data_IF_567866689637
#
_entry.id   IF_567866689637
#
_cell.length_a   1.000
_cell.length_b   1.000
_cell.length_c   1.000
_cell.angle_alpha   90.00
_cell.angle_beta   90.00
_cell.angle_gamma   90.00
#
_symmetry.space_group_name_H-M   'P 1'
#
loop_
_entity.id
_entity.type
_entity.pdbx_description
1 polymer ?
#
# COMPACT_ATOMS: atom_id res chain seq x y z
N UNK A 1 4.84 -3.60 -4.46
CA UNK A 1 6.24 -4.31 -4.57
C UNK A 1 6.26 -4.40 -2.57
N UNK A 2 6.01 -3.60 -2.09
CA UNK A 2 6.23 -3.45 -0.29
C UNK A 2 5.23 -4.32 0.05
N UNK A 3 3.84 -4.62 -0.15
CA UNK A 3 3.08 -5.28 0.38
C UNK A 3 3.71 -7.14 0.12
N UNK A 4 4.31 -7.81 -0.87
CA UNK A 4 4.58 -9.16 -0.95
C UNK A 4 5.94 -9.10 -0.29
N UNK A 5 6.56 -7.67 -0.18
CA UNK A 5 8.36 -7.93 1.23
C UNK A 5 7.43 -8.25 2.44
N UNK A 6 6.32 -7.46 2.85
CA UNK A 6 6.21 -7.86 4.23
C UNK A 6 4.94 -9.01 4.54
N UNK A 7 4.54 -9.23 3.72
CA UNK A 7 3.82 -10.61 3.33
C UNK A 7 4.99 -11.55 3.72
N UNK A 8 6.28 -11.64 3.00
CA UNK A 8 6.99 -13.03 3.54
C UNK A 8 7.45 -12.71 4.51
N UNK A 9 7.63 -11.64 5.15
CA UNK A 9 8.92 -11.36 6.66
C UNK A 9 7.61 -11.82 7.41
N UNK A 10 6.43 -11.18 7.37
CA UNK A 10 5.22 -11.44 8.66
C UNK A 10 4.90 -12.78 8.64
N UNK A 11 4.47 -14.03 7.18
CA UNK A 11 4.58 -15.05 7.15
C UNK A 11 5.25 -16.08 7.66
N UNK A 12 6.71 -15.48 7.80
CA UNK A 12 7.83 -16.55 8.43
C UNK A 12 7.90 -16.22 9.57
N UNK A 13 7.27 -15.15 10.57
CA UNK A 13 7.12 -14.88 12.11
C UNK A 13 6.00 -14.79 13.14
N UNK A 14 4.50 -15.14 11.76
CA UNK A 14 3.27 -15.23 12.53
C UNK A 14 2.81 -16.47 12.31
N UNK A 15 2.01 -17.52 13.04
CA UNK A 15 1.52 -18.44 12.91
C UNK A 15 0.68 -18.47 12.37
N UNK A 16 0.03 -18.02 11.42
CA UNK A 16 -1.10 -17.67 10.46
C UNK A 16 -0.81 -16.56 9.56
N UNK A 17 -1.66 -16.60 8.72
CA UNK A 17 -1.90 -15.94 7.16
C UNK A 17 -1.84 -14.30 7.66
N UNK A 18 -1.12 -13.38 7.69
CA UNK A 18 -1.01 -11.97 7.94
C UNK A 18 -2.09 -11.49 7.25
N UNK A 19 -2.48 -11.82 5.88
CA UNK A 19 -3.91 -10.92 5.35
C UNK A 19 -4.48 -12.60 4.27
N UNK A 20 -5.42 -12.48 4.19
CA UNK A 20 -6.07 -13.56 2.85
C UNK A 20 -5.89 -13.18 1.57
N UNK A 21 -5.71 -13.87 0.52
CA UNK A 21 -6.05 -13.71 -0.95
C UNK A 21 -7.29 -12.36 -1.49
N UNK A 22 -8.31 -12.97 -0.65
CA UNK A 22 -9.55 -12.54 -1.33
C UNK A 22 -9.38 -10.81 -0.18
N UNK A 23 -8.77 -10.46 0.54
CA UNK A 23 -8.79 -8.93 1.54
C UNK A 23 -7.98 -8.43 0.00
N UNK A 24 -6.69 -8.76 0.10
CA UNK A 24 -5.31 -8.46 -0.97
C UNK A 24 -6.15 -7.61 -2.49
N UNK A 25 -7.11 -9.05 -3.25
CA UNK A 25 -7.99 -8.90 -4.15
C UNK A 25 -8.88 -7.67 -4.25
N UNK A 26 -9.77 -7.57 -2.85
CA UNK A 26 -10.75 -6.74 -2.32
C UNK A 26 -10.20 -5.53 -2.47
N UNK A 27 -8.34 -5.53 -1.96
CA UNK A 27 -7.97 -3.52 -1.81
C UNK A 27 -7.61 -3.34 -3.09
N UNK A 28 -7.05 -4.61 -3.93
CA UNK A 28 -6.51 -3.90 -5.44
C UNK A 28 -7.73 -3.47 -6.83
N UNK A 29 -8.99 -4.42 -6.25
CA UNK A 29 -10.23 -4.00 -6.72
C UNK A 29 -10.19 -2.26 -6.66
N UNK A 30 -10.56 -1.94 -5.09
CA UNK A 30 -10.75 -0.79 -5.08
C UNK A 30 -9.57 0.08 -5.36
N UNK A 31 -8.34 0.13 -5.37
CA UNK A 31 -7.45 1.02 -5.76
C UNK A 31 -7.66 1.24 -7.27
N UNK A 32 -7.78 0.01 -7.87
CA UNK A 32 -8.14 0.23 -9.28
C UNK A 32 -8.90 0.62 -9.65
N UNK A 33 -10.07 0.70 -9.00
CA UNK A 33 -11.50 1.87 -9.18
C UNK A 33 -11.24 3.21 -8.86
N UNK A 34 -10.82 3.23 -7.54
CA UNK A 34 -10.02 4.97 -7.52
C UNK A 34 -9.08 5.68 -8.57
N UNK A 35 -8.32 4.65 -9.03
CA UNK A 35 -7.27 4.89 -10.19
C UNK A 35 -8.05 5.46 -11.64
N UNK A 36 -9.68 5.09 -11.94
CA UNK A 36 -10.57 5.25 -13.32
C UNK A 36 -10.85 6.74 -13.04
N UNK A 37 -10.56 7.40 -11.87
CA UNK A 37 -10.79 8.62 -11.55
C UNK A 37 -9.56 9.38 -12.49
N UNK A 38 -8.77 8.83 -12.19
CA UNK A 38 -7.66 10.12 -12.44
C UNK A 38 -7.22 9.87 -13.98
N UNK A 39 -8.04 9.37 -14.99
CA UNK A 39 -7.53 9.92 -16.72
C UNK A 39 -8.79 11.20 -16.37
N UNK A 40 -9.83 11.33 -15.81
CA UNK A 40 -11.31 12.22 -15.59
C UNK A 40 -10.97 13.77 -14.69
N UNK A 41 -9.65 13.76 -14.22
CA UNK A 41 -8.81 14.16 -13.62
C UNK A 41 -8.69 16.05 -14.55
N UNK A 42 -8.80 16.96 -13.76
CA UNK A 42 -8.13 18.16 -14.49
C UNK A 42 -6.96 18.42 -14.49
N UNK A 43 -6.46 17.79 -15.59
CA UNK A 43 -4.28 17.65 -15.91
C UNK A 43 -4.31 19.41 -16.01
N UNK A 44 -3.43 19.73 -15.56
CA UNK A 44 -2.48 21.42 -15.49
C UNK A 44 -2.34 21.10 -16.88
N UNK A 45 -2.37 22.57 -17.40
CA UNK A 45 -2.36 22.95 -19.13
C UNK A 45 -1.06 22.69 -19.40
N UNK A 46 -0.18 23.11 -18.27
CA UNK A 46 1.33 22.59 -18.43
C UNK A 46 1.57 21.07 -19.30
N UNK A 47 0.92 19.97 -18.11
CA UNK A 47 0.80 19.33 -18.61
C UNK A 47 0.49 18.38 -19.75
N UNK A 48 -0.48 19.18 -20.63
CA UNK A 48 -0.97 18.87 -21.89
C UNK A 48 -0.40 19.67 -23.21
N UNK A 49 1.02 20.47 -22.92
CA UNK A 49 1.74 21.77 -23.87
C UNK A 49 2.35 20.61 -24.51
N UNK A 50 2.97 19.57 -23.64
CA UNK A 50 4.11 19.41 -24.73
C UNK A 50 3.85 17.28 -24.30
N UNK A 51 4.14 17.02 -25.21
CA UNK A 51 4.40 15.44 -25.05
C UNK A 51 5.29 14.76 -24.00
N UNK A 52 4.85 14.45 -22.79
CA UNK A 52 5.45 13.81 -21.46
C UNK A 52 6.12 12.62 -22.01
N UNK A 53 7.19 12.80 -21.80
CA UNK A 53 8.11 11.34 -22.28
C UNK A 53 8.18 10.70 -21.06
N UNK A 54 8.30 8.99 -21.36
CA UNK A 54 8.18 8.18 -20.04
C UNK A 54 9.41 8.25 -19.70
N UNK A 55 9.26 8.63 -18.33
CA UNK A 55 11.14 8.27 -17.81
C UNK A 55 11.00 7.27 -16.79
N UNK A 56 11.09 5.60 -17.43
CA UNK A 56 11.42 4.72 -16.23
C UNK A 56 12.61 4.85 -15.04
N UNK A 57 13.39 5.90 -15.61
CA UNK A 57 14.33 5.80 -14.00
C UNK A 57 13.96 6.59 -12.93
N UNK A 58 12.67 7.46 -13.01
CA UNK A 58 12.11 7.98 -12.31
C UNK A 58 11.17 7.59 -11.41
N UNK A 59 10.35 6.45 -12.16
CA UNK A 59 9.93 5.50 -11.55
C UNK A 59 10.49 4.50 -10.81
N UNK A 60 11.80 4.19 -11.31
CA UNK A 60 12.48 3.39 -9.97
C UNK A 60 13.26 3.86 -9.13
N UNK A 61 13.25 5.25 -8.93
CA UNK A 61 13.59 6.04 -8.17
C UNK A 61 12.63 6.20 -6.44
N UNK A 62 11.17 6.34 -6.93
CA UNK A 62 9.90 6.25 -6.62
C UNK A 62 9.86 4.92 -6.02
N UNK A 63 9.63 3.60 -6.82
CA UNK A 63 10.20 2.49 -6.33
C UNK A 63 10.70 2.40 -4.87
N UNK A 64 12.12 2.72 -5.26
CA UNK A 64 13.06 2.78 -4.06
C UNK A 64 13.21 3.73 -2.74
N UNK A 65 12.64 4.86 -3.30
CA UNK A 65 12.08 5.64 -1.93
C UNK A 65 10.82 5.23 -1.57
N UNK A 66 9.46 5.06 -2.12
CA UNK A 66 8.25 4.17 -1.50
C UNK A 66 8.24 2.94 -0.65
N UNK A 67 9.56 2.15 -1.20
CA UNK A 67 9.27 0.68 -0.80
C UNK A 67 9.79 0.86 0.53
N UNK A 68 10.84 1.40 0.92
CA UNK A 68 10.61 1.61 2.83
C UNK A 68 10.01 1.67 3.22
N UNK A 69 9.59 3.29 2.73
CA UNK A 69 8.65 4.00 3.49
C UNK A 69 7.23 3.03 3.98
N UNK A 70 7.15 2.02 2.82
CA UNK A 70 6.02 1.53 3.28
C UNK A 70 6.06 0.27 3.94
N UNK A 71 7.34 -0.45 4.31
CA UNK A 71 7.48 -1.29 5.20
C UNK A 71 7.96 -0.70 6.79
N UNK A 72 7.90 0.46 6.70
CA UNK A 72 8.44 1.11 8.01
C UNK A 72 6.59 1.01 8.73
N UNK A 73 5.75 1.07 7.83
CA UNK A 73 4.52 1.62 8.18
C UNK A 73 3.69 -0.09 8.90
N UNK A 74 4.27 -1.11 7.85
CA UNK A 74 3.83 -2.39 7.88
C UNK A 74 4.67 -2.74 8.76
N UNK A 75 5.82 -2.53 9.64
CA UNK A 75 6.37 -3.36 10.57
C UNK A 75 6.24 -2.34 11.82
N UNK A 76 5.69 -1.43 11.79
CA UNK A 76 4.92 -0.81 12.78
C UNK A 76 3.64 -1.21 12.84
N UNK A 77 2.68 -1.54 11.82
CA UNK A 77 1.49 -1.69 11.93
C UNK A 77 1.63 -3.00 13.11
N UNK A 78 2.32 -4.22 12.22
CA UNK A 78 2.91 -5.32 12.80
C UNK A 78 3.01 -5.49 14.47
N UNK A 79 3.98 -4.34 14.61
CA UNK A 79 4.53 -4.55 15.85
C UNK A 79 3.29 -3.43 17.41
N UNK A 80 2.72 -2.94 16.49
CA UNK A 80 1.16 -2.50 17.65
C UNK A 80 0.70 -3.88 17.29
N UNK A 81 0.28 -4.18 16.48
CA UNK A 81 -0.81 -5.74 16.84
C UNK A 81 0.02 -6.80 17.95
N UNK A 82 1.19 -6.82 17.47
CA UNK A 82 1.96 -7.95 18.43
C UNK A 82 1.97 -7.44 19.80
N UNK A 83 2.65 -6.18 20.44
CA UNK A 83 2.75 -5.88 21.50
C UNK A 83 1.69 -5.10 22.26
N UNK A 84 0.71 -3.85 21.62
CA UNK A 84 -0.59 -3.79 21.85
C UNK A 84 -1.86 -4.21 22.21
N UNK A 85 -1.97 -4.96 21.08
CA UNK A 85 -3.25 -5.74 20.94
C UNK A 85 -2.62 -7.21 21.32
N UNK A 86 -1.75 -7.76 21.49
CA UNK A 86 -1.28 -9.28 21.74
C UNK A 86 -1.81 -10.05 20.65
N UNK A 87 -2.52 -9.73 19.27
CA UNK A 87 -2.95 -9.92 18.18
C UNK A 87 -2.12 -11.17 17.97
N UNK A 88 -1.89 -12.48 18.16
CA UNK A 88 -0.69 -13.58 18.44
C UNK A 88 -1.41 -14.66 17.96
N UNK A 89 -2.92 -14.66 18.68
CA UNK A 89 -3.28 -15.65 18.87
C UNK A 89 -3.90 -15.75 17.41
N UNK A 90 -4.26 -17.38 16.87
CA UNK A 90 -5.17 -17.37 15.90
C UNK A 90 -6.62 -17.15 15.97
N UNK A 91 -7.16 -16.67 16.81
CA UNK A 91 -8.74 -16.29 17.62
C UNK A 91 -8.54 -14.83 17.04
N UNK A 92 -6.98 -14.37 17.34
CA UNK A 92 -7.09 -12.71 17.02
C UNK A 92 -7.02 -12.73 15.45
N UNK A 93 -6.97 -13.30 14.96
CA UNK A 93 -6.35 -13.44 13.36
C UNK A 93 -7.43 -12.70 12.31
N UNK A 94 -8.54 -12.33 12.69
CA UNK A 94 -8.97 -11.36 12.35
C UNK A 94 -8.86 -9.88 12.59
N UNK A 95 -8.64 -9.65 13.76
CA UNK A 95 -8.15 -8.58 14.32
C UNK A 95 -6.91 -7.98 13.53
N UNK A 96 -6.07 -9.00 13.53
CA UNK A 96 -4.65 -8.42 12.85
C UNK A 96 -4.93 -8.38 11.08
N UNK A 97 -6.01 -9.17 10.24
CA UNK A 97 -5.83 -9.25 9.31
C UNK A 97 -7.17 -7.84 8.96
N UNK A 98 -8.16 -6.72 9.78
CA UNK A 98 -8.81 -6.37 9.64
C UNK A 98 -7.55 -4.88 9.64
N UNK A 99 -6.47 -4.97 10.71
CA UNK A 99 -5.54 -4.00 11.06
C UNK A 99 -4.39 -3.59 9.89
N UNK A 100 -4.08 -5.05 9.46
CA UNK A 100 -3.30 -4.36 8.26
C UNK A 100 -4.31 -4.37 6.64
N UNK A 101 -5.59 -4.68 6.68
CA UNK A 101 -6.17 -3.95 6.12
C UNK A 101 -6.49 -2.36 5.95
N UNK A 102 -6.70 -2.09 7.08
CA UNK A 102 -6.95 -0.02 6.96
C UNK A 102 -5.42 0.29 6.39
N UNK A 103 -4.33 0.12 7.09
CA UNK A 103 -3.16 0.09 6.89
C UNK A 103 -2.89 0.32 5.34
N UNK A 104 -3.45 -0.93 4.60
CA UNK A 104 -3.06 -0.85 3.61
C UNK A 104 -3.69 -0.24 2.22
N UNK A 105 -5.29 0.49 2.44
CA UNK A 105 -6.30 1.63 2.55
C UNK A 105 -5.66 2.63 2.57
N UNK A 106 -4.45 2.61 3.97
CA UNK A 106 -4.12 4.24 3.97
C UNK A 106 -2.98 4.68 3.07
N UNK A 107 -2.24 3.49 3.09
CA UNK A 107 -1.02 3.12 2.36
C UNK A 107 -1.31 3.61 0.84
N UNK A 108 -2.19 3.15 0.40
CA UNK A 108 -2.88 3.07 -1.12
C UNK A 108 -3.37 4.40 -1.60
N UNK A 109 -4.38 5.01 -0.60
CA UNK A 109 -4.84 6.43 -0.55
C UNK A 109 -3.18 7.80 -0.44
N UNK A 110 -2.83 7.51 0.37
CA UNK A 110 -1.43 8.34 0.33
C UNK A 110 -0.48 8.37 -0.94
N UNK A 111 -0.35 7.00 -1.33
CA UNK A 111 -0.24 7.00 -3.11
C UNK A 111 -1.02 7.74 -3.93
N UNK A 112 -2.26 7.59 -4.09
CA UNK A 112 -2.75 7.59 -5.26
C UNK A 112 -2.42 9.53 -5.13
N UNK A 113 -2.76 10.30 -3.23
CA UNK A 113 -2.50 11.43 -3.34
C UNK A 113 -1.02 12.48 -3.92
N UNK A 114 -0.13 11.71 -3.38
CA UNK A 114 1.41 12.08 -3.96
C UNK A 114 1.55 11.91 -5.37
N UNK A 115 1.09 10.68 -5.87
CA UNK A 115 0.92 11.04 -7.57
C UNK A 115 0.12 12.01 -7.65
N UNK A 116 -0.99 12.83 -7.48
CA UNK A 116 -2.01 13.84 -7.79
C UNK A 116 -1.02 15.02 -7.52
N UNK A 117 -0.50 14.81 -6.52
CA UNK A 117 0.43 16.06 -6.37
C UNK A 117 1.74 16.63 -6.55
N UNK A 118 1.82 16.58 -7.54
CA UNK A 118 3.24 16.86 -7.88
C UNK A 118 3.38 18.30 -8.15
N UNK A 119 3.49 18.89 -6.91
CA UNK A 119 4.16 20.57 -7.31
C UNK A 119 6.39 19.68 -7.00
#
# INVERSE_FOLDING_TARGET
FGNVFSVLIASAFLPFLPMLPLHLLIQNLMYDISQIAIPFDNVDDDQITQPQRWNSADLGRFMVFFGPISSIFDVLTFSLMWWVFKANTPEMQTLFQSGWFVEGLLSQTLIVHMIRTRK
#
